data_IF_220817067948
#
_entry.id   IF_220817067948
#
_cell.length_a   1.000
_cell.length_b   1.000
_cell.length_c   1.000
_cell.angle_alpha   90.00
_cell.angle_beta   90.00
_cell.angle_gamma   90.00
#
_symmetry.space_group_name_H-M   'P 1'
#
loop_
_entity.id
_entity.type
_entity.pdbx_description
1 polymer ?
#
# COMPACT_ATOMS: atom_id res chain seq x y z
N UNK A 1 41.12 20.88 23.33
CA UNK A 1 40.81 19.55 23.65
C UNK A 1 38.75 19.83 23.98
N UNK A 2 38.58 20.59 23.03
CA UNK A 2 37.09 20.80 22.45
C UNK A 2 36.49 19.65 21.36
N UNK A 3 37.50 20.41 20.42
CA UNK A 3 37.38 19.78 18.84
C UNK A 3 37.47 18.14 18.22
N UNK A 4 37.90 17.86 19.19
CA UNK A 4 38.24 16.15 18.90
C UNK A 4 36.74 15.91 19.68
N UNK A 5 36.23 16.27 20.87
CA UNK A 5 35.03 15.77 21.33
C UNK A 5 33.91 15.44 20.38
N UNK A 6 33.86 16.68 19.98
CA UNK A 6 32.84 16.83 18.52
C UNK A 6 32.78 16.39 17.52
N UNK A 7 33.92 15.59 17.13
CA UNK A 7 34.00 14.99 16.33
C UNK A 7 33.62 13.20 16.44
N UNK A 8 33.21 13.11 17.43
CA UNK A 8 33.09 11.42 18.09
C UNK A 8 31.92 11.52 18.16
N UNK A 9 30.93 12.63 18.40
CA UNK A 9 29.74 12.73 18.54
C UNK A 9 28.92 12.69 17.01
N UNK A 10 29.25 12.98 16.34
CA UNK A 10 28.75 13.23 14.64
C UNK A 10 29.40 11.55 13.56
N UNK A 11 29.81 10.87 14.30
CA UNK A 11 30.23 9.58 14.28
C UNK A 11 29.56 8.83 14.47
N UNK A 12 28.77 8.83 15.63
CA UNK A 12 27.45 7.82 16.47
C UNK A 12 26.10 8.29 15.69
N UNK A 13 25.72 9.57 15.48
CA UNK A 13 24.41 10.12 15.17
C UNK A 13 24.15 8.80 13.71
N UNK A 14 24.95 8.23 12.97
CA UNK A 14 24.45 7.05 11.72
C UNK A 14 23.97 6.13 12.91
N UNK A 15 24.49 5.71 13.60
CA UNK A 15 24.36 4.03 14.25
C UNK A 15 22.99 4.49 15.05
N UNK A 16 22.75 5.65 15.69
CA UNK A 16 21.71 5.93 16.55
C UNK A 16 20.26 5.97 15.51
N UNK A 17 20.59 6.57 14.42
CA UNK A 17 19.72 6.57 13.45
C UNK A 17 19.20 5.17 12.64
N UNK A 18 20.27 4.27 12.37
CA UNK A 18 19.95 2.99 12.15
C UNK A 18 19.28 1.91 13.21
N UNK A 19 19.39 2.30 14.66
CA UNK A 19 19.22 1.95 15.66
C UNK A 19 17.60 2.34 15.91
N UNK A 20 17.59 3.56 15.47
CA UNK A 20 15.61 4.64 15.57
C UNK A 20 15.35 3.73 14.02
N UNK A 21 15.86 3.47 12.94
CA UNK A 21 15.00 2.83 11.86
C UNK A 21 15.13 1.74 12.22
N UNK A 22 15.28 1.16 13.14
CA UNK A 22 15.01 -0.97 13.86
C UNK A 22 14.18 -0.50 14.89
N UNK A 23 14.31 0.79 15.50
CA UNK A 23 12.86 0.86 16.37
C UNK A 23 11.95 1.50 15.84
N UNK A 24 11.67 2.12 14.66
CA UNK A 24 10.77 2.82 13.69
C UNK A 24 9.52 1.69 13.36
N UNK A 25 9.27 0.44 13.51
CA UNK A 25 8.36 -0.90 13.23
C UNK A 25 7.82 -0.73 14.58
N UNK A 26 6.14 0.11 14.50
CA UNK A 26 5.66 -0.22 15.81
C UNK A 26 5.44 -1.76 15.95
N UNK A 27 5.49 -1.63 17.46
CA UNK A 27 5.99 -3.26 18.34
C UNK A 27 5.23 -4.51 17.50
N UNK A 28 6.16 -4.73 16.25
CA UNK A 28 6.20 -6.59 16.08
C UNK A 28 7.18 -7.12 16.49
N UNK A 29 7.26 -7.37 17.98
CA UNK A 29 7.47 -8.69 18.27
C UNK A 29 7.10 -10.03 17.94
N UNK A 30 7.92 -10.48 16.47
CA UNK A 30 7.59 -11.39 15.78
C UNK A 30 8.67 -12.79 15.91
N UNK A 31 7.88 -13.88 16.14
CA UNK A 31 9.01 -15.28 16.52
C UNK A 31 8.96 -15.28 14.89
N UNK A 32 10.22 -16.36 14.64
CA UNK A 32 11.37 -17.06 13.85
C UNK A 32 10.30 -16.87 12.42
N UNK A 33 10.10 -16.40 11.41
CA UNK A 33 9.09 -16.96 10.15
C UNK A 33 9.08 -16.01 9.16
N UNK A 34 9.24 -15.71 7.99
CA UNK A 34 8.94 -14.37 7.64
C UNK A 34 7.51 -14.29 7.48
N UNK A 35 7.33 -12.84 8.39
CA UNK A 35 6.22 -12.77 9.34
C UNK A 35 5.04 -12.33 8.08
N UNK A 36 4.25 -13.52 8.26
CA UNK A 36 2.81 -13.68 7.77
C UNK A 36 1.77 -12.70 6.89
N UNK A 37 2.91 -11.12 7.18
CA UNK A 37 1.89 -9.80 6.34
C UNK A 37 2.88 -9.69 5.38
N UNK A 38 4.07 -9.60 5.41
CA UNK A 38 4.64 -9.09 3.98
C UNK A 38 4.28 -10.19 3.26
N UNK A 39 3.80 -11.58 2.88
CA UNK A 39 3.81 -12.25 2.10
C UNK A 39 1.85 -11.84 1.28
N UNK A 40 1.26 -11.71 2.48
CA UNK A 40 -0.05 -10.95 1.75
C UNK A 40 0.12 -10.21 1.50
N UNK A 41 0.78 -8.95 1.78
CA UNK A 41 1.10 -7.66 1.12
C UNK A 41 2.07 -8.08 -0.24
N UNK A 42 2.91 -8.88 -0.74
CA UNK A 42 2.82 -9.04 -1.68
C UNK A 42 2.43 -9.56 -2.64
N UNK A 43 1.31 -10.26 -2.54
CA UNK A 43 0.02 -11.27 -2.84
C UNK A 43 -1.11 -9.73 -3.50
N UNK A 44 -1.36 -9.53 -2.71
CA UNK A 44 -1.87 -8.15 -2.64
C UNK A 44 -1.54 -7.14 -4.03
N UNK A 45 0.45 -6.44 -3.71
CA UNK A 45 1.00 -6.06 -4.53
C UNK A 45 0.98 -6.75 -6.26
N UNK A 46 0.80 -7.83 -6.15
CA UNK A 46 0.92 -8.54 -7.57
C UNK A 46 -0.73 -8.70 -8.43
N UNK A 47 -1.51 -8.83 -7.35
CA UNK A 47 -2.89 -8.76 -7.31
C UNK A 47 -3.30 -7.14 -8.25
N UNK A 48 -2.71 -6.31 -7.43
CA UNK A 48 -3.05 -5.05 -8.01
C UNK A 48 -2.71 -4.42 -9.40
N UNK A 49 -1.08 -5.09 -9.70
CA UNK A 49 -0.55 -4.75 -10.77
C UNK A 49 -1.16 -5.44 -11.92
N UNK A 50 -1.33 -6.90 -11.75
CA UNK A 50 -1.96 -7.30 -12.53
C UNK A 50 -3.80 -6.76 -13.02
N UNK A 51 -4.49 -6.49 -12.08
CA UNK A 51 -6.03 -5.91 -12.19
C UNK A 51 -5.43 -4.59 -12.59
N UNK A 52 -4.56 -3.58 -12.99
CA UNK A 52 -4.58 -2.49 -13.50
C UNK A 52 -3.86 -2.40 -14.58
N UNK A 53 -3.09 -3.27 -15.08
CA UNK A 53 -2.29 -3.47 -16.29
C UNK A 53 -2.90 -2.75 -17.92
N UNK A 54 -4.17 -3.27 -17.59
CA UNK A 54 -5.07 -2.56 -19.15
C UNK A 54 -5.74 -1.79 -18.93
N UNK A 55 -6.31 -1.11 -17.59
CA UNK A 55 -7.07 -0.16 -17.39
C UNK A 55 -6.86 1.09 -18.46
N UNK A 56 -5.73 1.89 -18.14
CA UNK A 56 -5.85 2.77 -19.33
C UNK A 56 -5.76 2.72 -20.65
N UNK A 57 -5.82 1.50 -21.20
CA UNK A 57 -6.14 1.33 -22.46
C UNK A 57 -7.94 0.62 -23.07
N UNK A 58 -8.59 0.15 -21.85
CA UNK A 58 -9.67 -0.03 -22.28
C UNK A 58 -10.44 1.49 -21.48
N UNK A 59 -10.23 1.89 -20.48
CA UNK A 59 -11.56 3.18 -19.98
C UNK A 59 -10.55 4.38 -20.51
N UNK A 60 -11.63 5.25 -20.84
CA UNK A 60 -11.32 6.63 -20.68
C UNK A 60 -11.60 7.21 -19.28
N UNK A 61 -11.08 8.71 -19.17
CA UNK A 61 -11.08 9.19 -17.97
C UNK A 61 -12.74 9.32 -17.30
N UNK A 62 -13.61 9.69 -17.99
CA UNK A 62 -14.71 9.42 -18.01
C UNK A 62 -15.81 8.17 -17.71
N UNK A 63 -15.27 7.59 -17.81
CA UNK A 63 -15.92 5.92 -17.05
C UNK A 63 -14.79 5.10 -16.16
N UNK A 64 -14.02 5.94 -15.40
CA UNK A 64 -13.30 5.83 -14.02
C UNK A 64 -13.93 5.33 -13.03
N UNK A 65 -14.89 5.32 -13.00
CA UNK A 65 -16.04 5.03 -12.03
C UNK A 65 -16.60 2.80 -11.92
N UNK A 66 -16.35 3.26 -13.78
CA UNK A 66 -16.41 1.47 -14.13
C UNK A 66 -14.85 0.82 -13.50
N UNK A 67 -14.32 1.80 -14.10
CA UNK A 67 -12.69 1.23 -14.40
C UNK A 67 -12.24 1.36 -12.48
N UNK A 68 -12.51 1.61 -11.72
CA UNK A 68 -12.68 1.05 -10.61
C UNK A 68 -13.55 -0.04 -9.87
N UNK A 69 -14.06 -0.17 -10.90
CA UNK A 69 -15.43 -1.09 -10.27
C UNK A 69 -14.99 -2.65 -10.98
N UNK A 70 -14.30 -2.09 -11.92
CA UNK A 70 -13.50 -3.67 -12.57
C UNK A 70 -12.10 -4.10 -11.81
N UNK A 71 -11.59 -3.26 -11.60
CA UNK A 71 -10.29 -3.42 -10.55
C UNK A 71 -10.77 -3.82 -9.14
N UNK A 72 -11.60 -3.47 -8.12
CA UNK A 72 -12.09 -4.25 -7.50
C UNK A 72 -12.86 -5.73 -7.67
N UNK A 73 -13.53 -6.16 -8.45
CA UNK A 73 -14.47 -7.11 -8.86
C UNK A 73 -12.70 -8.42 -9.33
N UNK A 74 -11.65 -7.74 -9.64
CA UNK A 74 -10.63 -8.41 -10.12
C UNK A 74 -9.65 -8.60 -8.96
N UNK A 75 -9.95 -7.62 -8.18
CA UNK A 75 -8.67 -7.87 -7.03
C UNK A 75 -9.42 -8.58 -5.76
N UNK A 76 -10.92 -8.66 -5.95
CA UNK A 76 -11.77 -9.69 -5.06
C UNK A 76 -11.20 -11.21 -5.11
N UNK A 77 -11.59 -11.55 -6.16
CA UNK A 77 -10.85 -12.96 -6.09
C UNK A 77 -9.34 -13.02 -5.77
N UNK A 78 -8.37 -11.81 -6.13
CA UNK A 78 -6.91 -12.25 -5.26
C UNK A 78 -7.21 -11.87 -3.42
N UNK A 79 -8.04 -10.86 -3.15
CA UNK A 79 -8.26 -11.15 -1.45
C UNK A 79 -9.14 -12.00 -1.45
N UNK A 80 -9.95 -13.18 -1.88
CA UNK A 80 -10.64 -13.97 -1.39
C UNK A 80 -9.15 -14.88 -1.63
N UNK A 81 -8.10 -15.23 -2.43
CA UNK A 81 -6.80 -16.25 -2.36
C UNK A 81 -6.06 -15.83 -1.27
N UNK A 82 -6.14 -14.52 -0.87
CA UNK A 82 -4.91 -14.73 0.10
C UNK A 82 -5.60 -14.79 1.75
N UNK A 83 -7.07 -14.81 1.74
CA UNK A 83 -7.97 -15.11 2.95
C UNK A 83 -7.96 -16.52 2.70
N UNK A 84 -8.25 -17.66 2.00
CA UNK A 84 -8.04 -19.11 2.09
C UNK A 84 -6.56 -19.44 2.18
N UNK A 85 -5.38 -18.98 1.55
CA UNK A 85 -4.04 -19.45 2.11
C UNK A 85 -3.60 -19.39 3.10
N UNK A 86 -4.19 -18.78 4.42
CA UNK A 86 -3.85 -18.67 5.50
C UNK A 86 -4.79 -19.84 6.42
N UNK A 87 -5.93 -20.58 6.22
CA UNK A 87 -6.37 -21.05 6.70
C UNK A 87 -5.66 -22.21 6.99
N UNK A 88 -4.99 -22.93 5.72
CA UNK A 88 -4.40 -23.79 5.89
C UNK A 88 -2.97 -23.73 6.94
N UNK A 89 -2.47 -22.74 7.59
CA UNK A 89 -1.84 -22.46 8.42
C UNK A 89 -2.40 -22.10 9.49
N UNK A 90 -3.73 -22.03 9.79
CA UNK A 90 -4.10 -21.81 11.21
C UNK A 90 -4.26 -20.35 11.64
N UNK A 91 -3.66 -19.57 9.98
CA UNK A 91 -3.88 -17.80 10.55
C UNK A 91 -5.19 -17.40 9.55
N UNK A 92 -5.90 -16.69 10.00
CA UNK A 92 -7.03 -15.87 9.33
C UNK A 92 -6.44 -14.86 8.77
N UNK A 93 -6.74 -14.16 7.35
CA UNK A 93 -6.81 -12.86 6.99
C UNK A 93 -8.21 -12.36 6.58
N UNK A 94 -8.34 -11.00 6.79
CA UNK A 94 -9.29 -10.10 6.86
C UNK A 94 -8.90 -9.04 5.73
N UNK A 95 -9.19 -8.76 4.54
CA UNK A 95 -8.62 -7.52 4.21
C UNK A 95 -10.06 -6.97 3.10
N UNK A 96 -9.89 -5.31 3.78
CA UNK A 96 -11.35 -4.86 3.31
C UNK A 96 -10.30 -3.45 2.61
N UNK A 97 -10.93 -3.19 1.83
CA UNK A 97 -10.84 -1.18 1.31
C UNK A 97 -10.67 -0.33 2.20
N UNK A 98 -10.02 0.37 2.22
CA UNK A 98 -9.56 1.78 3.38
C UNK A 98 -9.56 2.61 2.49
N UNK A 99 -10.95 3.80 2.78
CA UNK A 99 -11.25 4.95 1.65
C UNK A 99 -11.10 6.00 2.28
N UNK A 100 -10.95 5.79 3.48
CA UNK A 100 -9.93 7.30 4.37
C UNK A 100 -8.29 7.24 4.08
N UNK A 101 -7.62 6.13 3.80
CA UNK A 101 -6.07 6.24 3.32
C UNK A 101 -6.38 6.27 2.14
N UNK A 102 -6.63 5.98 1.52
CA UNK A 102 -7.12 6.38 -0.08
C UNK A 102 -6.77 7.92 -0.35
N UNK A 103 -7.63 8.62 -0.05
CA UNK A 103 -8.05 9.80 0.09
C UNK A 103 -7.41 11.04 0.38
N UNK A 104 -6.65 10.23 1.41
CA UNK A 104 -5.27 11.04 2.66
C UNK A 104 -3.97 10.70 1.89
N UNK A 105 -4.03 9.50 1.07
CA UNK A 105 -2.77 9.71 0.24
C UNK A 105 -3.24 10.54 -0.92
N UNK A 106 -4.18 10.34 -1.76
CA UNK A 106 -4.62 11.20 -2.94
C UNK A 106 -4.25 12.30 -2.65
N UNK A 107 -4.57 13.40 -1.22
CA UNK A 107 -4.72 14.57 -0.99
C UNK A 107 -3.44 14.75 -0.85
N UNK A 108 -1.96 13.76 -0.53
CA UNK A 108 -0.93 13.99 -0.23
C UNK A 108 0.28 14.06 -1.33
N UNK A 109 -0.36 13.13 -2.15
CA UNK A 109 0.18 12.47 -3.63
C UNK A 109 -0.29 13.05 -5.12
N UNK A 110 -0.63 13.41 -5.19
CA UNK A 110 -1.52 14.42 -6.06
C UNK A 110 -1.64 15.80 -6.16
N UNK A 111 -0.84 16.57 -6.48
CA UNK A 111 -1.21 18.22 -6.89
C UNK A 111 -2.39 18.42 -7.53
N UNK A 112 -2.76 20.08 -7.06
CA UNK A 112 -3.80 20.53 -7.50
C UNK A 112 -3.64 21.63 -8.11
N UNK A 113 -4.60 22.72 -8.95
CA UNK A 113 -3.98 23.86 -9.31
C UNK A 113 -3.86 23.86 -11.14
N UNK A 114 -3.16 24.57 -11.43
CA UNK A 114 -2.80 24.59 -12.88
C UNK A 114 -1.79 24.04 -13.63
N UNK A 115 -0.66 24.17 -12.27
CA UNK A 115 1.11 23.72 -12.47
C UNK A 115 1.09 21.84 -12.21
N UNK A 116 -0.38 21.37 -12.02
CA UNK A 116 -0.08 20.00 -12.37
C UNK A 116 -0.22 19.43 -13.54
N UNK A 117 0.90 18.57 -13.34
CA UNK A 117 1.81 17.35 -14.90
C UNK A 117 0.20 16.42 -15.42
N UNK A 118 -0.62 16.05 -14.28
CA UNK A 118 -1.55 15.20 -14.43
C UNK A 118 -2.43 15.69 -14.71
N UNK A 119 -3.91 14.84 -15.04
CA UNK A 119 -5.51 15.39 -15.06
C UNK A 119 -5.64 15.22 -13.50
N UNK A 120 -7.05 14.92 -13.44
CA UNK A 120 -7.90 14.97 -11.94
C UNK A 120 -7.49 14.05 -10.96
N UNK A 121 -6.77 13.98 -10.27
CA UNK A 121 -6.57 12.58 -9.28
C UNK A 121 -7.67 12.27 -8.05
N UNK A 122 -7.99 10.98 -8.25
CA UNK A 122 -9.56 11.07 -7.00
C UNK A 122 -8.82 9.66 -6.22
N UNK A 123 -9.64 9.34 -5.22
CA UNK A 123 -10.02 8.08 -4.70
C UNK A 123 -11.11 7.74 -4.60
N UNK A 124 -11.68 6.52 -5.09
CA UNK A 124 -12.74 6.18 -5.14
C UNK A 124 -12.76 4.78 -4.70
N UNK A 125 -14.17 4.56 -3.70
CA UNK A 125 -13.94 2.95 -2.66
C UNK A 125 -12.63 2.65 -2.39
N UNK A 126 -11.81 3.48 -1.97
CA UNK A 126 -10.48 2.89 -1.84
C UNK A 126 -9.42 2.73 -2.80
N UNK A 127 -9.87 2.97 -4.06
CA UNK A 127 -8.71 2.70 -4.91
C UNK A 127 -8.72 4.19 -5.20
N UNK A 128 -7.05 4.63 -5.94
CA UNK A 128 -6.75 5.64 -6.37
C UNK A 128 -6.22 6.07 -8.02
N UNK A 129 -6.92 7.05 -8.49
CA UNK A 129 -6.93 6.74 -9.92
C UNK A 129 -6.90 8.03 -10.27
N UNK A 130 -6.13 8.50 -11.31
CA UNK A 130 -5.48 9.56 -12.13
C UNK A 130 -5.78 9.59 -13.41
N UNK A 131 -6.50 11.20 -14.35
CA UNK A 131 -6.59 11.05 -15.50
C UNK A 131 -5.50 11.64 -15.93
N UNK A 132 -4.41 10.78 -17.55
CA UNK A 132 -3.75 11.27 -17.96
C UNK A 132 -4.07 11.08 -19.16
N UNK A 133 -3.71 11.99 -20.27
CA UNK A 133 -4.17 11.78 -21.80
C UNK A 133 -5.71 11.70 -22.22
N UNK A 134 -6.48 11.68 -21.17
CA UNK A 134 -7.82 11.40 -21.42
C UNK A 134 -8.44 10.04 -20.91
N UNK A 135 -7.08 9.42 -20.27
CA UNK A 135 -7.26 7.97 -20.09
C UNK A 135 -7.32 8.02 -18.51
N UNK A 136 -8.13 6.77 -17.84
CA UNK A 136 -7.54 6.16 -16.55
C UNK A 136 -6.23 5.85 -16.14
N UNK A 137 -6.03 6.44 -15.38
CA UNK A 137 -4.52 5.34 -14.79
C UNK A 137 -4.77 5.09 -13.21
N UNK A 138 -4.92 3.96 -12.63
CA UNK A 138 -4.60 3.21 -11.23
C UNK A 138 -3.26 3.85 -10.59
N UNK A 139 -3.02 4.51 -9.69
CA UNK A 139 -1.86 4.88 -9.10
C UNK A 139 -1.96 3.57 -7.93
N UNK A 140 -2.85 3.09 -7.44
CA UNK A 140 -2.79 2.22 -6.27
C UNK A 140 -3.95 2.51 -5.64
N UNK A 141 -4.35 1.30 -4.16
CA UNK A 141 -5.03 0.95 -3.78
C UNK A 141 -5.04 0.77 -2.02
N UNK A 142 -6.28 1.00 -1.39
CA UNK A 142 -5.70 1.21 0.30
C UNK A 142 -6.46 0.26 1.27
N UNK A 143 -5.82 -0.86 1.90
CA UNK A 143 -6.42 -1.70 2.48
C UNK A 143 -6.08 -1.72 4.11
N UNK A 144 -7.72 -2.15 4.61
CA UNK A 144 -7.07 -2.69 6.30
C UNK A 144 -6.76 -4.50 6.23
N UNK A 145 -6.10 -4.14 6.66
CA UNK A 145 -5.37 -5.84 6.65
C UNK A 145 -5.53 -6.09 8.28
N UNK A 146 -6.75 -7.48 8.54
CA UNK A 146 -6.33 -7.90 10.08
C UNK A 146 -5.75 -9.18 9.91
N UNK A 147 -4.61 -9.84 10.56
CA UNK A 147 -4.05 -11.18 10.99
C UNK A 147 -4.76 -11.82 12.11
N UNK A 148 -5.44 -13.07 12.16
CA UNK A 148 -5.75 -13.68 13.18
C UNK A 148 -5.03 -14.67 13.31
N UNK A 149 -4.03 -15.21 14.71
CA UNK A 149 -3.61 -16.17 15.19
C UNK A 149 -4.11 -17.01 16.16
N UNK A 150 -4.06 -17.89 16.50
CA UNK A 150 -4.49 -18.64 17.66
C UNK A 150 -4.11 -17.83 19.16
N UNK A 151 -2.78 -16.85 18.87
CA UNK A 151 -2.26 -15.93 20.27
C UNK A 151 -2.08 -14.83 19.84
N UNK A 152 -2.36 -14.46 18.97
CA UNK A 152 -2.37 -12.93 18.51
C UNK A 152 -3.47 -12.34 17.08
N UNK A 153 -3.89 -11.24 17.09
CA UNK A 153 -4.26 -10.84 16.15
C UNK A 153 -3.36 -9.07 15.77
N UNK A 154 -3.22 -8.77 14.69
CA UNK A 154 -2.68 -8.17 14.66
C UNK A 154 -3.29 -6.97 13.24
N UNK A 155 -3.75 -5.23 13.12
CA UNK A 155 -3.84 -5.33 12.73
C UNK A 155 -3.46 -3.41 12.23
N UNK A 156 -3.41 -3.48 11.18
CA UNK A 156 -2.69 -2.36 9.97
C UNK A 156 -3.11 -2.01 8.80
N UNK A 157 -3.10 -1.13 8.20
CA UNK A 157 -3.70 -0.11 7.32
C UNK A 157 -2.92 0.07 6.28
N UNK A 158 -2.39 -0.49 4.83
CA UNK A 158 -1.53 -0.20 3.68
C UNK A 158 -2.16 0.60 2.40
N UNK A 159 -1.14 1.20 1.65
CA UNK A 159 -1.09 1.57 0.51
C UNK A 159 -0.33 0.62 -0.62
N UNK A 160 -0.93 0.07 -1.42
CA UNK A 160 -0.20 -0.92 -2.23
C UNK A 160 -0.25 0.27 -3.76
N UNK A 161 0.84 0.63 -4.05
CA UNK A 161 1.05 1.54 -4.81
C UNK A 161 1.68 0.51 -6.47
N UNK A 162 0.58 1.27 -7.86
CA UNK A 162 1.16 0.84 -8.84
C UNK A 162 2.51 0.65 -9.53
N UNK A 163 3.75 0.34 -8.99
CA UNK A 163 4.96 0.39 -9.38
C UNK A 163 5.00 0.16 -11.21
N UNK A 164 5.47 1.34 -11.69
CA UNK A 164 6.14 1.30 -13.01
C UNK A 164 6.94 0.29 -13.33
N UNK A 165 7.11 -0.65 -13.55
CA UNK A 165 7.88 -1.48 -14.09
C UNK A 165 8.70 -0.67 -15.53
#
# INVERSE_FOLDING_TARGET
>A
MLLAAIALAVALVPLVLAYLQLGYHDDVRAGGGTAPDVQATATLERGLHDATADVPFEYDWRERDAAVDDVRGQLASTIDAVERSGLDRGTAFTVSYNRTRAARWAARHCPSGPDREFGRCLADRGVIVQERQGRTHVLGAAFDVTVTTPDRELQFSTTVERRTG
#
